data_IF_418276604180
#
_entry.id   IF_418276604180
#
_cell.length_a   1.000
_cell.length_b   1.000
_cell.length_c   1.000
_cell.angle_alpha   90.00
_cell.angle_beta   90.00
_cell.angle_gamma   90.00
#
_symmetry.space_group_name_H-M   'P 1'
#
loop_
_entity.id
_entity.type
_entity.pdbx_description
1 polymer ?
#
# COMPACT_ATOMS: atom_id res chain seq x y z
N UNK A 1 5.58 -4.58 -21.45
CA UNK A 1 7.26 -4.59 -20.52
C UNK A 1 6.70 -2.63 -20.24
N UNK A 2 7.23 -2.33 -19.07
CA UNK A 2 6.84 -1.36 -18.49
C UNK A 2 8.05 -0.70 -18.53
N UNK A 3 8.51 0.75 -19.10
CA UNK A 3 10.01 0.64 -19.55
C UNK A 3 9.94 2.31 -19.02
N UNK A 4 10.91 2.84 -18.50
CA UNK A 4 11.02 4.56 -17.54
C UNK A 4 12.39 4.55 -17.73
N UNK A 5 12.91 5.53 -18.32
CA UNK A 5 14.03 6.63 -18.50
C UNK A 5 13.75 7.79 -17.94
N UNK A 6 15.46 8.38 -17.38
CA UNK A 6 15.38 9.69 -17.03
C UNK A 6 16.60 10.15 -18.13
N UNK A 7 15.84 11.50 -18.55
CA UNK A 7 16.26 12.39 -19.70
C UNK A 7 16.66 13.84 -18.71
N UNK A 8 17.57 14.43 -19.19
CA UNK A 8 17.62 15.71 -18.90
C UNK A 8 18.35 16.91 -19.61
N UNK A 9 17.34 17.94 -19.99
CA UNK A 9 18.38 19.20 -20.98
C UNK A 9 17.66 20.21 -19.42
N UNK A 10 18.88 20.77 -18.74
CA UNK A 10 18.99 22.01 -17.60
C UNK A 10 17.81 21.20 -16.69
N UNK A 11 16.81 19.81 -16.28
CA UNK A 11 16.71 20.27 -15.14
C UNK A 11 16.34 18.41 -15.13
N UNK A 12 16.56 17.93 -13.38
CA UNK A 12 16.65 16.42 -13.69
C UNK A 12 15.54 16.03 -13.68
N UNK A 13 15.19 15.02 -14.74
CA UNK A 13 13.99 14.75 -15.14
C UNK A 13 14.06 13.29 -15.12
N UNK A 14 13.15 12.82 -14.28
CA UNK A 14 12.41 11.12 -14.19
C UNK A 14 10.79 11.09 -15.10
N UNK A 15 11.33 10.02 -16.32
CA UNK A 15 10.17 9.65 -16.64
C UNK A 15 9.74 8.18 -16.10
N UNK A 16 8.81 8.03 -16.25
CA UNK A 16 8.64 6.65 -16.16
C UNK A 16 6.41 6.53 -16.62
N UNK A 17 6.09 4.96 -16.85
CA UNK A 17 4.88 4.69 -17.24
C UNK A 17 3.84 5.05 -16.36
N UNK A 18 4.03 4.81 -14.98
CA UNK A 18 3.28 4.89 -14.48
C UNK A 18 3.80 5.85 -12.82
N UNK A 19 2.67 6.30 -11.92
CA UNK A 19 3.15 6.95 -10.62
C UNK A 19 4.14 6.08 -9.94
N UNK A 20 4.05 4.52 -10.20
CA UNK A 20 4.86 3.74 -9.26
C UNK A 20 6.31 3.65 -9.54
N UNK A 21 6.43 3.71 -11.22
CA UNK A 21 7.88 4.28 -11.89
C UNK A 21 8.40 5.46 -11.85
N UNK A 22 7.69 6.74 -11.91
CA UNK A 22 8.55 8.11 -11.54
C UNK A 22 8.67 7.56 -9.56
N UNK A 23 7.80 7.57 -9.02
CA UNK A 23 8.35 7.14 -7.19
C UNK A 23 9.52 6.60 -7.40
N UNK A 24 9.40 5.45 -7.73
CA UNK A 24 10.61 4.26 -8.06
C UNK A 24 12.06 5.20 -8.13
N UNK A 25 12.22 5.67 -9.45
CA UNK A 25 12.97 6.33 -10.27
C UNK A 25 13.84 7.52 -9.14
N UNK A 26 12.59 8.76 -8.55
CA UNK A 26 12.67 9.27 -7.98
C UNK A 26 13.17 8.67 -6.28
N UNK A 27 12.97 7.71 -5.68
CA UNK A 27 13.90 6.98 -4.72
C UNK A 27 15.39 6.32 -5.14
N UNK A 28 15.08 6.34 -6.50
CA UNK A 28 16.60 5.55 -7.02
C UNK A 28 17.85 6.78 -6.78
N UNK A 29 16.92 7.67 -7.49
CA UNK A 29 18.42 9.42 -7.62
C UNK A 29 18.49 9.38 -5.96
N UNK A 30 17.52 9.76 -5.32
CA UNK A 30 17.56 10.09 -3.67
C UNK A 30 18.63 9.08 -2.70
N UNK A 31 18.80 7.80 -3.33
CA UNK A 31 19.52 7.27 -2.79
C UNK A 31 20.47 7.03 -3.44
N UNK A 32 20.93 6.77 -4.43
CA UNK A 32 22.44 6.78 -5.17
C UNK A 32 22.63 8.34 -5.42
N UNK A 33 22.34 9.31 -5.45
CA UNK A 33 23.03 10.34 -5.94
C UNK A 33 22.68 11.44 -5.16
N UNK A 34 21.54 11.51 -3.88
CA UNK A 34 21.50 11.98 -2.94
C UNK A 34 22.19 11.80 -1.54
N UNK A 35 22.35 10.34 -1.49
CA UNK A 35 23.28 9.31 -0.44
C UNK A 35 21.93 9.25 0.79
N UNK A 36 20.68 9.37 0.58
CA UNK A 36 19.74 9.30 1.23
C UNK A 36 19.05 8.16 1.55
N UNK A 37 18.32 8.21 2.74
CA UNK A 37 17.30 6.78 3.19
C UNK A 37 16.31 7.06 3.38
N UNK A 38 14.96 6.01 3.16
CA UNK A 38 13.83 5.97 3.80
C UNK A 38 13.38 4.46 3.85
N UNK A 39 13.15 4.91 5.18
CA UNK A 39 12.27 3.25 5.80
C UNK A 39 11.39 3.87 6.50
N UNK A 40 10.67 2.43 7.44
CA UNK A 40 9.55 3.15 8.51
C UNK A 40 10.59 3.80 9.44
N UNK A 41 9.51 4.02 10.41
CA UNK A 41 10.02 5.17 11.42
C UNK A 41 10.47 4.26 12.29
N UNK A 42 10.09 2.86 12.56
CA UNK A 42 11.11 1.83 14.05
C UNK A 42 12.32 1.43 12.79
N UNK A 43 12.68 1.72 11.67
CA UNK A 43 13.74 0.90 11.35
C UNK A 43 14.55 1.87 10.80
N UNK A 44 14.64 3.36 11.21
CA UNK A 44 15.55 4.67 10.75
C UNK A 44 14.94 5.88 10.30
N UNK A 45 13.49 5.28 9.88
CA UNK A 45 12.64 6.50 9.29
C UNK A 45 13.90 7.02 7.74
N UNK A 46 13.34 8.36 7.99
CA UNK A 46 13.26 9.73 6.95
C UNK A 46 15.29 10.00 7.39
N UNK A 47 15.91 9.92 6.75
CA UNK A 47 17.72 10.08 7.01
C UNK A 47 17.86 10.70 5.67
N UNK A 48 18.00 12.81 5.71
CA UNK A 48 17.65 13.21 4.48
C UNK A 48 18.89 14.50 4.63
N UNK A 49 19.66 14.09 5.76
CA UNK A 49 20.55 15.03 6.11
C UNK A 49 21.73 15.10 5.28
N UNK A 50 21.57 14.43 4.20
CA UNK A 50 23.02 14.14 3.16
C UNK A 50 22.31 14.71 1.77
N UNK A 51 20.83 15.11 1.60
CA UNK A 51 20.13 15.63 0.60
C UNK A 51 20.64 17.30 0.74
N UNK A 52 21.48 17.66 -0.86
CA UNK A 52 21.87 19.07 -0.90
C UNK A 52 20.58 19.88 -1.62
N UNK A 53 21.14 21.07 -0.97
CA UNK A 53 20.11 22.01 -0.95
C UNK A 53 19.15 22.20 -2.45
N UNK A 54 18.44 22.88 -2.80
CA UNK A 54 18.00 22.73 -4.47
C UNK A 54 18.29 23.84 -5.17
N UNK A 55 19.04 23.58 -6.66
CA UNK A 55 19.92 24.35 -7.01
C UNK A 55 21.45 23.62 -6.91
N UNK A 56 21.60 22.49 -6.15
CA UNK A 56 23.16 21.50 -5.66
C UNK A 56 22.69 20.38 -6.01
N UNK A 57 21.51 20.09 -6.24
CA UNK A 57 21.32 18.56 -7.16
C UNK A 57 22.22 17.48 -7.75
N UNK A 58 23.11 16.12 -7.18
CA UNK A 58 24.10 16.10 -8.15
C UNK A 58 23.83 16.07 -9.29
N UNK A 59 24.22 16.39 -10.53
CA UNK A 59 24.08 15.99 -12.34
C UNK A 59 23.70 14.65 -12.60
N UNK A 60 22.97 13.73 -12.71
CA UNK A 60 23.55 12.49 -13.84
C UNK A 60 24.00 12.32 -15.19
N UNK A 61 24.46 11.54 -15.84
CA UNK A 61 25.56 11.39 -16.53
C UNK A 61 24.37 12.13 -18.16
N UNK A 62 24.88 12.60 -18.86
CA UNK A 62 24.08 13.40 -20.07
C UNK A 62 23.09 12.16 -21.16
N UNK A 63 24.01 11.18 -21.33
CA UNK A 63 23.10 9.43 -21.62
C UNK A 63 22.04 9.57 -21.12
N UNK A 64 21.67 9.53 -19.91
CA UNK A 64 20.64 9.44 -19.24
C UNK A 64 21.21 7.75 -18.47
N UNK A 65 20.16 7.69 -17.06
CA UNK A 65 20.06 6.64 -16.81
C UNK A 65 18.77 5.49 -16.61
N UNK A 66 18.98 4.27 -17.31
CA UNK A 66 18.13 3.55 -17.89
C UNK A 66 17.86 2.50 -15.93
N UNK A 67 17.04 2.07 -15.56
CA UNK A 67 16.54 1.43 -14.48
C UNK A 67 15.50 0.50 -14.54
N UNK A 68 15.67 -0.41 -14.62
CA UNK A 68 14.67 -1.44 -15.15
C UNK A 68 14.23 -2.36 -14.16
N UNK A 69 12.77 -2.87 -13.94
CA UNK A 69 12.40 -3.93 -12.71
C UNK A 69 12.61 -5.03 -13.69
N UNK A 70 13.42 -6.17 -12.98
CA UNK A 70 13.28 -7.61 -13.51
C UNK A 70 12.11 -8.13 -13.51
N UNK A 71 11.03 -8.27 -12.88
CA UNK A 71 9.77 -8.45 -12.85
C UNK A 71 8.49 -7.53 -12.99
N UNK A 72 7.96 -7.90 -13.97
CA UNK A 72 6.52 -7.24 -14.35
C UNK A 72 5.82 -7.13 -13.08
N UNK A 73 5.96 -7.61 -12.25
CA UNK A 73 4.86 -7.48 -10.33
C UNK A 73 5.94 -7.50 -9.89
N UNK A 74 5.62 -6.61 -8.44
CA UNK A 74 6.44 -6.25 -7.19
C UNK A 74 5.50 -6.54 -6.56
N UNK A 75 4.94 -7.80 -5.63
CA UNK A 75 4.01 -7.66 -4.72
C UNK A 75 4.87 -7.53 -3.23
N UNK A 76 3.58 -7.07 -2.63
CA UNK A 76 3.82 -6.96 -1.30
C UNK A 76 2.89 -6.93 0.19
N UNK A 77 2.89 -7.94 1.12
CA UNK A 77 2.26 -8.13 2.27
C UNK A 77 2.04 -9.91 2.03
N UNK A 78 1.55 -9.69 3.69
CA UNK A 78 1.04 -11.35 3.52
C UNK A 78 -0.48 -10.86 4.15
N UNK A 79 -1.73 -12.15 3.99
CA UNK A 79 -2.91 -12.06 4.51
C UNK A 79 -2.98 -11.58 6.08
N UNK A 80 -1.83 -12.05 6.99
CA UNK A 80 -1.63 -12.18 8.05
C UNK A 80 -1.40 -10.77 8.97
N UNK A 81 -0.18 -9.86 8.31
CA UNK A 81 0.02 -8.78 7.89
C UNK A 81 -1.26 -7.26 8.27
N UNK A 82 -2.14 -7.88 7.84
CA UNK A 82 -3.08 -7.13 8.39
C UNK A 82 -3.37 -7.31 9.72
N UNK A 83 -3.69 -8.62 10.50
CA UNK A 83 -3.55 -8.33 11.75
C UNK A 83 -2.78 -8.53 12.45
N UNK A 84 -1.38 -8.71 12.24
CA UNK A 84 -0.56 -8.71 13.01
C UNK A 84 0.15 -7.07 13.15
N UNK A 85 0.09 -6.38 11.91
CA UNK A 85 0.38 -4.98 12.08
C UNK A 85 -0.46 -3.83 11.92
N UNK A 86 -1.20 -4.09 10.50
CA UNK A 86 -2.32 -3.06 10.34
C UNK A 86 -4.08 -2.78 10.85
N UNK A 87 -3.95 -3.48 12.10
CA UNK A 87 -5.43 -3.92 12.67
C UNK A 87 -5.34 -2.41 13.01
N UNK A 88 -5.05 -1.36 13.90
CA UNK A 88 -4.88 -0.27 14.30
C UNK A 88 -4.52 0.73 13.69
N UNK A 89 -4.51 0.67 12.24
CA UNK A 89 -3.64 1.84 11.39
C UNK A 89 -5.08 2.38 11.11
N UNK A 90 -4.94 4.56 11.37
CA UNK A 90 -5.25 4.77 10.91
C UNK A 90 -4.66 5.14 9.42
N UNK A 91 -5.64 6.12 8.31
CA UNK A 91 -5.06 6.45 6.76
C UNK A 91 -4.41 7.45 7.06
N UNK A 92 -3.63 7.82 8.09
CA UNK A 92 -2.52 8.84 8.03
C UNK A 92 -1.40 7.51 8.02
N UNK A 93 -1.41 6.65 8.72
CA UNK A 93 -0.30 5.54 8.92
C UNK A 93 -0.29 4.81 7.18
N UNK A 94 -1.15 4.64 7.13
CA UNK A 94 -2.08 3.74 5.78
C UNK A 94 -1.15 4.79 4.50
N UNK A 95 -1.47 6.18 4.60
CA UNK A 95 -1.24 6.98 3.71
C UNK A 95 0.69 6.43 3.62
N UNK A 96 1.11 6.84 4.41
CA UNK A 96 3.18 6.78 4.67
C UNK A 96 3.21 5.49 4.15
N UNK A 97 2.42 4.46 3.83
CA UNK A 97 2.74 3.07 3.69
C UNK A 97 2.36 3.02 2.03
N UNK A 98 1.41 3.56 1.60
CA UNK A 98 1.40 3.67 0.02
C UNK A 98 2.21 4.16 -0.40
N UNK A 99 3.00 5.70 0.08
CA UNK A 99 3.81 6.36 0.02
C UNK A 99 5.14 5.29 -0.47
N UNK A 100 5.36 4.49 0.87
CA UNK A 100 6.99 4.03 1.02
C UNK A 100 6.75 2.84 0.01
N UNK A 101 5.32 2.11 -0.43
CA UNK A 101 5.24 1.36 -1.37
C UNK A 101 5.49 1.66 -2.69
N UNK A 102 5.11 3.18 -3.68
CA UNK A 102 5.36 3.34 -4.43
C UNK A 102 6.70 3.98 -4.51
N UNK A 103 7.36 3.87 -3.66
CA UNK A 103 9.05 4.56 -3.49
C UNK A 103 10.00 3.24 -3.51
N UNK A 104 9.17 2.02 -3.39
CA UNK A 104 9.97 0.85 -3.22
C UNK A 104 9.45 -0.05 -4.66
N UNK A 105 8.58 0.59 -5.98
CA UNK A 105 8.38 -0.35 -6.68
C UNK A 105 7.35 -1.04 -6.74
N UNK A 106 6.65 -1.11 -5.90
CA UNK A 106 5.27 -2.05 -5.56
C UNK A 106 4.56 -1.86 -6.63
N UNK A 107 3.65 -2.51 -7.06
CA UNK A 107 2.66 -2.69 -8.12
C UNK A 107 1.65 -3.29 -8.21
N UNK A 108 1.42 -4.44 -7.46
CA UNK A 108 0.57 -5.47 -6.58
C UNK A 108 0.68 -5.74 -4.56
N UNK A 109 -0.08 -4.22 -4.40
CA UNK A 109 -0.36 -5.10 -2.95
C UNK A 109 -1.55 -6.09 -2.39
N UNK A 110 -1.60 -6.22 -1.05
CA UNK A 110 -3.37 -6.68 -1.12
C UNK A 110 -3.86 -5.81 -0.47
N UNK A 111 -5.07 -5.30 -0.72
CA UNK A 111 -5.65 -4.23 0.34
C UNK A 111 -6.93 -5.48 0.94
N UNK A 112 -6.81 -5.99 2.42
CA UNK A 112 -7.50 -6.00 2.98
C UNK A 112 -9.03 -5.88 3.71
N UNK A 113 -8.70 -4.12 3.96
CA UNK A 113 -9.54 -3.43 5.33
C UNK A 113 -11.24 -3.79 4.38
N UNK A 114 -12.05 -3.81 5.30
CA UNK A 114 -13.43 -3.97 4.99
C UNK A 114 -13.70 -4.90 4.79
N UNK A 115 -13.57 -6.20 4.03
CA UNK A 115 -13.69 -7.38 3.78
C UNK A 115 -15.02 -7.77 4.47
N UNK A 116 -15.51 -7.56 6.03
CA UNK A 116 -16.39 -8.08 7.09
C UNK A 116 -17.79 -7.13 6.52
N UNK A 117 -17.31 -5.89 6.06
CA UNK A 117 -18.67 -5.25 5.77
C UNK A 117 -19.19 -5.41 4.41
N UNK A 118 -18.29 -6.13 3.82
CA UNK A 118 -18.83 -6.75 2.43
C UNK A 118 -19.87 -8.12 2.59
N UNK A 119 -18.96 -9.06 3.56
CA UNK A 119 -19.33 -10.22 4.07
C UNK A 119 -21.05 -10.03 4.64
N UNK A 120 -21.24 -9.03 5.64
CA UNK A 120 -22.29 -8.87 5.90
C UNK A 120 -23.55 -8.20 5.08
N UNK A 121 -23.25 -8.05 4.26
CA UNK A 121 -24.47 -7.75 3.37
C UNK A 121 -24.27 -8.81 2.20
N UNK A 122 -23.61 -9.64 2.43
CA UNK A 122 -23.85 -10.86 1.02
C UNK A 122 -24.81 -11.75 1.85
N UNK A 123 -24.61 -12.20 3.81
CA UNK A 123 -25.07 -12.33 4.41
C UNK A 123 -26.78 -11.93 4.53
N UNK A 124 -26.44 -11.18 4.61
CA UNK A 124 -28.04 -9.83 4.51
C UNK A 124 -29.04 -10.94 3.53
N UNK A 125 -28.15 -10.95 1.97
CA UNK A 125 -29.40 -11.12 1.54
C UNK A 125 -29.47 -12.79 1.33
N UNK A 126 -29.39 -13.22 2.25
CA UNK A 126 -29.21 -15.10 2.55
C UNK A 126 -30.25 -14.95 4.00
N UNK A 127 -31.05 -13.62 4.39
CA UNK A 127 -31.65 -13.69 5.46
C UNK A 127 -31.03 -13.45 7.14
N UNK A 128 -29.74 -13.46 6.45
CA UNK A 128 -28.94 -14.06 8.04
C UNK A 128 -28.96 -12.59 8.70
N UNK A 129 -29.76 -12.61 9.99
CA UNK A 129 -29.59 -11.32 10.93
C UNK A 129 -28.06 -10.96 11.74
N UNK A 130 -27.63 -9.78 11.96
CA UNK A 130 -26.54 -9.66 12.53
C UNK A 130 -26.26 -10.20 13.72
N UNK A 131 -27.78 -10.67 14.37
CA UNK A 131 -27.06 -11.13 15.97
C UNK A 131 -26.57 -13.23 15.28
N UNK A 132 -27.01 -12.72 14.44
CA UNK A 132 -26.36 -14.48 13.41
C UNK A 132 -25.13 -14.46 13.35
N UNK A 133 -24.28 -13.36 13.18
CA UNK A 133 -23.01 -13.18 12.70
C UNK A 133 -22.08 -12.50 13.93
N UNK A 134 -22.54 -12.67 15.31
CA UNK A 134 -22.13 -12.44 16.52
C UNK A 134 -20.95 -13.39 16.49
N UNK A 135 -20.86 -14.29 16.47
CA UNK A 135 -19.65 -15.60 16.39
C UNK A 135 -19.30 -15.67 15.21
N UNK A 136 -19.22 -15.46 14.11
CA UNK A 136 -19.05 -15.35 12.74
C UNK A 136 -17.55 -15.28 12.19
N UNK A 137 -17.30 -13.62 12.85
CA UNK A 137 -16.38 -13.11 12.75
C UNK A 137 -15.37 -13.28 13.67
N UNK A 138 -14.14 -13.10 13.27
CA UNK A 138 -13.00 -12.93 14.44
C UNK A 138 -13.25 -11.62 14.85
N UNK A 139 -12.14 -11.51 15.80
CA UNK A 139 -11.82 -9.96 16.51
C UNK A 139 -10.86 -9.08 16.01
N UNK A 140 -10.63 -7.61 15.57
CA UNK A 140 -9.97 -6.59 14.58
C UNK A 140 -8.28 -7.65 14.72
N UNK A 141 -7.85 -7.86 15.48
CA UNK A 141 -6.50 -8.67 15.79
C UNK A 141 -6.56 -10.21 15.25
N UNK A 142 -7.53 -10.74 14.98
CA UNK A 142 -7.07 -12.30 14.46
C UNK A 142 -8.15 -12.33 13.32
N UNK A 143 -8.61 -11.17 12.61
CA UNK A 143 -9.68 -11.25 11.21
C UNK A 143 -8.62 -12.12 10.63
N UNK A 144 -7.44 -12.18 9.66
CA UNK A 144 -6.76 -12.64 9.19
C UNK A 144 -6.68 -13.87 9.08
N UNK A 145 -6.36 -14.90 10.13
CA UNK A 145 -7.04 -16.44 10.04
C UNK A 145 -8.44 -16.49 10.12
N UNK A 146 -9.93 -15.35 10.23
CA UNK A 146 -10.93 -15.50 10.61
C UNK A 146 -11.17 -15.62 8.66
N UNK A 147 -10.77 -15.16 7.75
CA UNK A 147 -11.05 -14.86 6.41
C UNK A 147 -10.48 -16.07 5.96
N UNK A 148 -9.34 -16.58 6.72
CA UNK A 148 -8.57 -17.74 5.76
C UNK A 148 -9.26 -18.95 6.57
N UNK A 149 -10.62 -18.95 6.90
CA UNK A 149 -11.19 -20.50 7.80
C UNK A 149 -10.92 -21.12 8.85
N UNK A 150 -9.74 -19.87 9.25
CA UNK A 150 -8.97 -21.13 10.77
C UNK A 150 -9.51 -20.72 11.80
N UNK A 151 -10.54 -19.85 11.86
CA UNK A 151 -11.26 -19.75 13.51
C UNK A 151 -12.24 -19.13 12.74
N UNK A 152 -13.13 -18.68 13.84
CA UNK A 152 -14.98 -17.51 13.96
C UNK A 152 -14.65 -17.35 15.66
N UNK A 153 -15.14 -16.08 15.52
CA UNK A 153 -15.70 -15.57 16.85
C UNK A 153 -14.76 -14.91 17.95
N UNK A 154 -13.54 -15.82 17.55
CA UNK A 154 -12.40 -14.93 19.03
C UNK A 154 -11.93 -13.84 18.64
N UNK A 155 -11.66 -13.44 20.12
CA UNK A 155 -11.93 -11.91 20.10
C UNK A 155 -13.44 -10.27 19.49
N UNK A 156 -14.50 -11.29 18.62
CA UNK A 156 -15.29 -10.83 18.52
C UNK A 156 -16.44 -10.25 19.93
N UNK A 157 -17.42 -9.82 19.56
CA UNK A 157 -17.98 -9.44 18.10
C UNK A 157 -17.43 -7.90 17.83
N UNK A 158 -17.53 -8.08 16.39
CA UNK A 158 -16.95 -6.97 15.98
C UNK A 158 -18.28 -5.59 16.33
N UNK A 159 -18.11 -4.63 16.97
CA UNK A 159 -18.71 -3.59 17.06
C UNK A 159 -19.23 -2.96 14.86
N UNK A 160 -20.45 -2.83 15.05
CA UNK A 160 -20.70 -2.27 13.38
C UNK A 160 -19.93 -0.98 13.18
N UNK A 161 -19.51 0.26 13.92
CA UNK A 161 -18.39 0.50 13.65
C UNK A 161 -17.21 0.34 13.36
N UNK A 162 -17.21 -0.76 13.20
CA UNK A 162 -15.38 -1.35 12.89
C UNK A 162 -15.31 -1.47 11.34
N UNK A 163 -16.70 -2.07 11.39
CA UNK A 163 -17.47 -2.39 9.79
C UNK A 163 -17.15 -1.63 8.77
N UNK A 164 -18.07 -0.43 9.58
CA UNK A 164 -17.98 1.32 8.40
C UNK A 164 -17.12 1.73 8.46
N UNK A 165 -16.19 1.71 9.63
CA UNK A 165 -14.73 2.66 9.71
C UNK A 165 -13.70 1.96 8.62
N UNK A 166 -14.03 0.94 8.39
CA UNK A 166 -12.79 0.02 7.75
C UNK A 166 -13.57 0.08 6.12
N UNK A 167 -14.36 -0.04 5.85
CA UNK A 167 -14.82 0.22 4.18
C UNK A 167 -14.49 1.56 3.97
N UNK A 168 -14.53 2.79 4.87
CA UNK A 168 -14.70 3.73 4.57
C UNK A 168 -13.00 3.90 4.61
N UNK A 169 -11.81 3.13 5.23
CA UNK A 169 -10.62 3.55 5.41
C UNK A 169 -9.99 2.63 3.76
N UNK A 170 -10.76 1.46 3.70
CA UNK A 170 -10.47 0.81 2.21
C UNK A 170 -10.92 1.77 0.86
N UNK A 171 -11.43 2.40 1.06
CA UNK A 171 -11.73 3.18 -0.52
C UNK A 171 -10.77 4.53 -0.25
N UNK A 172 -10.55 4.98 1.02
CA UNK A 172 -9.00 5.66 0.40
C UNK A 172 -8.17 5.26 0.66
N UNK A 173 -7.49 3.95 1.05
CA UNK A 173 -5.93 3.27 0.60
C UNK A 173 -6.74 2.31 -1.10
N UNK A 174 -7.41 2.15 -1.58
CA UNK A 174 -7.73 1.88 -3.05
C UNK A 174 -7.99 3.25 -3.83
N UNK A 175 -8.18 4.04 -3.60
CA UNK A 175 -8.26 5.71 -4.49
C UNK A 175 -6.59 5.89 -4.53
N UNK A 176 -6.03 5.72 -3.97
CA UNK A 176 -4.22 5.92 -3.56
C UNK A 176 -3.67 5.24 -4.28
N UNK A 177 -4.02 3.86 -4.19
CA UNK A 177 -3.32 2.88 -4.93
C UNK A 177 -3.51 3.06 -6.20
N UNK A 178 -4.36 3.06 -6.79
CA UNK A 178 -5.51 3.38 -8.13
C UNK A 178 -4.52 4.56 -9.06
N UNK A 179 -4.70 5.50 -7.74
CA UNK A 179 -3.85 7.27 -8.29
C UNK A 179 -2.19 7.16 -9.40
N UNK A 180 -1.50 5.96 -8.27
CA UNK A 180 0.02 5.74 -8.69
C UNK A 180 -0.45 4.22 -9.62
N UNK A 181 -1.17 3.60 -9.71
CA UNK A 181 -0.97 2.48 -11.10
C UNK A 181 -0.70 1.36 -10.16
N UNK A 182 -0.97 0.87 -8.97
CA UNK A 182 -1.13 0.10 -8.50
C UNK A 182 -2.10 -0.83 -8.46
N UNK A 183 -1.89 -1.99 -8.68
CA UNK A 183 -2.90 -2.92 -9.38
C UNK A 183 -3.34 -3.87 -7.50
N UNK A 184 -4.78 -3.29 -6.93
CA UNK A 184 -4.21 -3.69 -5.50
C UNK A 184 -5.10 -5.09 -5.61
N UNK A 185 -4.52 -6.12 -4.88
CA UNK A 185 -4.94 -7.49 -4.62
C UNK A 185 -6.20 -8.11 -3.85
N UNK A 186 -6.95 -8.34 -4.36
CA UNK A 186 -8.47 -8.67 -3.16
C UNK A 186 -9.58 -8.21 -3.65
N UNK A 187 -9.58 -7.02 -4.47
CA UNK A 187 -10.98 -6.23 -5.05
C UNK A 187 -10.42 -6.26 -6.43
N UNK A 188 -11.23 -6.56 -7.46
CA UNK A 188 -11.42 -6.55 -9.00
C UNK A 188 -12.04 -5.95 -9.30
N UNK A 189 -11.67 -4.55 -9.33
CA UNK A 189 -12.25 -3.42 -9.97
C UNK A 189 -13.75 -3.24 -10.20
N UNK A 190 -14.59 -3.39 -10.18
CA UNK A 190 -15.35 -3.65 -9.88
C UNK A 190 -16.87 -4.07 -8.79
N UNK A 191 -16.34 -2.84 -7.53
CA UNK A 191 -17.41 -2.86 -7.03
C UNK A 191 -17.69 -1.76 -6.60
#
# INVERSE_FOLDING_TARGET
MLKYSVNVLTFNRIQGTSGVELSAGLHWYLKHWCLTHISWEKTGGLQLSSLPKVGSLPHVPSAGILVQRPVPLSYYQNAVTSSYSYAWWSWERWEKEIDWMVLQGVNLPLAFNGQEAIWQKVFERYNISHRDLDDFFGGPAFLSWSRMGNLHGWGGPLPQSWLDDQLVLQKKILARMYSFGMTPGIFYKKI
#
